data_IF_957662421371
#
_entry.id   IF_957662421371
#
_cell.length_a   1.000
_cell.length_b   1.000
_cell.length_c   1.000
_cell.angle_alpha   90.00
_cell.angle_beta   90.00
_cell.angle_gamma   90.00
#
_symmetry.space_group_name_H-M   'P 1'
#
loop_
_entity.id
_entity.type
_entity.pdbx_description
1 polymer ?
#
# COMPACT_ATOMS: atom_id res chain seq x y z
N UNK A 1 5.12 -16.44 -4.67
CA UNK A 1 6.19 -16.73 -4.60
C UNK A 1 6.25 -17.47 -3.38
N UNK A 2 7.06 -18.52 -3.78
CA UNK A 2 7.40 -20.13 -2.34
C UNK A 2 8.49 -19.61 -1.78
N UNK A 3 8.16 -19.00 -0.57
CA UNK A 3 9.07 -18.08 0.59
C UNK A 3 9.90 -19.71 1.52
N UNK A 4 10.89 -19.93 1.70
CA UNK A 4 11.31 -20.75 3.26
C UNK A 4 10.59 -20.52 4.30
N UNK A 5 10.31 -21.54 4.86
CA UNK A 5 9.54 -21.06 6.27
C UNK A 5 9.96 -20.16 7.03
N UNK A 6 11.54 -19.62 6.97
CA UNK A 6 11.61 -18.65 8.13
C UNK A 6 11.14 -16.55 7.44
N UNK A 7 10.93 -16.96 5.74
CA UNK A 7 10.88 -15.90 5.31
C UNK A 7 9.47 -15.81 5.19
N UNK A 8 8.42 -16.78 5.45
CA UNK A 8 7.06 -17.04 5.27
C UNK A 8 6.26 -16.58 7.08
N UNK A 9 7.40 -16.81 7.83
CA UNK A 9 6.78 -16.26 9.44
C UNK A 9 7.00 -15.00 9.36
N UNK A 10 8.35 -14.46 9.22
CA UNK A 10 8.36 -12.92 8.79
C UNK A 10 7.49 -12.29 8.53
N UNK A 11 7.01 -12.71 6.84
CA UNK A 11 5.88 -12.13 5.68
C UNK A 11 4.44 -12.07 6.75
N UNK A 12 4.33 -13.04 7.40
CA UNK A 12 2.84 -13.17 8.17
C UNK A 12 2.98 -12.26 9.25
N UNK A 13 4.03 -12.19 9.91
CA UNK A 13 3.94 -10.77 11.36
C UNK A 13 3.72 -9.74 10.40
N UNK A 14 4.69 -9.52 9.63
CA UNK A 14 3.97 -7.77 9.05
C UNK A 14 2.80 -7.79 8.32
N UNK A 15 2.10 -8.75 7.62
CA UNK A 15 0.92 -9.25 7.21
C UNK A 15 -0.11 -9.01 7.95
N UNK A 16 0.32 -9.58 9.16
CA UNK A 16 -0.76 -9.03 10.87
C UNK A 16 -1.04 -7.76 11.23
N UNK A 17 0.18 -6.95 10.84
CA UNK A 17 0.64 -5.60 11.49
C UNK A 17 -0.20 -4.67 10.07
N UNK A 18 0.44 -5.16 9.07
CA UNK A 18 -0.28 -3.89 7.97
C UNK A 18 -0.91 -3.88 6.95
N UNK A 19 -1.64 -5.08 6.73
CA UNK A 19 -2.76 -5.31 5.89
C UNK A 19 -3.88 -5.83 6.53
N UNK A 20 -5.09 -4.64 6.36
CA UNK A 20 -6.48 -5.38 6.52
C UNK A 20 -7.14 -7.22 6.56
N UNK A 21 -7.86 -7.11 6.57
CA UNK A 21 -8.93 -8.48 6.70
C UNK A 21 -8.89 -8.82 5.09
N UNK A 22 -9.11 -7.86 4.03
CA UNK A 22 -9.17 -7.96 2.80
C UNK A 22 -7.96 -8.00 2.29
N UNK A 23 -6.82 -7.85 3.14
CA UNK A 23 -5.77 -8.08 2.33
C UNK A 23 -4.97 -6.00 1.55
N UNK A 24 -6.05 -5.14 1.90
CA UNK A 24 -5.12 -4.16 2.13
C UNK A 24 -4.63 -3.31 2.98
N UNK A 25 -3.43 -2.68 2.05
CA UNK A 25 -2.61 -1.83 3.73
C UNK A 25 -3.42 -0.99 4.63
N UNK A 26 -3.16 -1.51 6.07
CA UNK A 26 -3.74 -0.64 6.47
C UNK A 26 -3.22 1.09 6.23
N UNK A 27 -4.19 2.17 6.75
CA UNK A 27 -3.83 3.20 6.44
C UNK A 27 -3.44 3.59 7.63
N UNK A 28 -2.03 4.32 7.66
CA UNK A 28 -1.49 4.53 9.06
C UNK A 28 -0.36 5.91 8.74
N UNK A 29 -0.23 6.47 9.77
CA UNK A 29 0.68 7.95 9.60
C UNK A 29 2.43 7.66 9.34
N UNK A 30 2.64 8.43 8.89
CA UNK A 30 4.00 9.06 8.33
C UNK A 30 5.24 8.28 9.73
N UNK A 31 4.47 8.82 11.00
CA UNK A 31 5.33 8.50 12.37
C UNK A 31 4.78 6.56 12.85
N UNK A 32 3.70 6.57 12.41
CA UNK A 32 3.59 4.45 12.44
C UNK A 32 4.99 4.33 11.97
N UNK A 33 4.90 4.17 10.03
CA UNK A 33 6.16 3.75 9.66
C UNK A 33 7.57 3.72 10.14
N UNK A 34 7.98 4.84 10.61
CA UNK A 34 9.40 5.37 11.69
C UNK A 34 9.09 4.33 12.39
N UNK A 35 7.98 3.53 13.25
CA UNK A 35 8.42 2.87 14.38
C UNK A 35 8.48 1.46 14.21
N UNK A 36 8.89 0.88 13.05
CA UNK A 36 9.03 -0.27 12.01
C UNK A 36 10.49 -0.18 11.55
N UNK A 37 11.21 -1.25 11.82
CA UNK A 37 12.50 -1.12 11.65
C UNK A 37 12.68 -0.99 9.92
N UNK A 38 13.24 -0.37 9.24
CA UNK A 38 13.76 0.04 7.98
C UNK A 38 13.66 -1.00 6.97
N UNK A 39 14.79 -1.98 7.51
CA UNK A 39 15.14 -2.94 6.35
C UNK A 39 14.12 -3.97 6.55
N UNK A 40 13.35 -4.71 7.82
CA UNK A 40 12.24 -5.23 7.46
C UNK A 40 10.90 -4.47 6.46
N UNK A 41 10.70 -3.24 7.03
CA UNK A 41 9.59 -3.06 5.85
C UNK A 41 9.81 -2.71 4.98
N UNK A 42 11.35 -2.42 4.09
CA UNK A 42 11.38 -2.77 2.88
C UNK A 42 11.77 -3.98 2.44
N UNK A 43 11.78 -5.10 2.91
CA UNK A 43 11.77 -6.80 2.60
C UNK A 43 10.72 -7.18 2.69
N UNK A 44 9.72 -6.45 3.26
CA UNK A 44 8.36 -6.47 3.53
C UNK A 44 7.83 -6.22 2.00
N UNK A 45 8.01 -5.40 1.60
CA UNK A 45 7.60 -4.14 0.48
C UNK A 45 7.76 -5.34 -0.58
N UNK A 46 9.16 -5.27 -0.72
CA UNK A 46 9.53 -6.01 -2.05
C UNK A 46 8.90 -7.45 -2.17
N UNK A 47 9.30 -8.22 -1.11
CA UNK A 47 8.71 -9.65 -1.35
C UNK A 47 6.78 -9.50 -1.48
N UNK A 48 6.14 -8.43 -1.18
CA UNK A 48 4.96 -8.13 -1.28
C UNK A 48 4.71 -7.53 -3.27
N UNK A 49 5.90 -6.88 -3.68
CA UNK A 49 5.77 -6.15 -4.73
C UNK A 49 4.89 -4.69 -4.65
N UNK A 50 5.21 -4.22 -3.07
CA UNK A 50 4.69 -2.78 -3.03
C UNK A 50 5.83 -1.88 -2.93
N UNK A 51 5.47 -1.28 -3.95
CA UNK A 51 6.31 0.42 -4.27
C UNK A 51 5.93 1.58 -3.71
N UNK A 52 4.79 1.45 -3.08
CA UNK A 52 4.28 2.91 -2.65
C UNK A 52 3.38 2.31 -1.53
N UNK A 53 3.52 3.46 -0.63
CA UNK A 53 2.89 3.10 1.15
C UNK A 53 2.30 4.16 1.32
N UNK A 54 0.43 3.84 1.06
CA UNK A 54 -0.21 5.65 1.23
C UNK A 54 -0.25 5.42 2.46
N UNK A 55 -0.07 7.05 3.38
CA UNK A 55 -0.09 7.42 4.34
C UNK A 55 -1.12 8.54 4.67
N UNK A 56 -1.86 8.84 5.97
CA UNK A 56 -2.58 9.36 6.22
C UNK A 56 -2.47 10.58 5.54
N UNK A 57 -1.21 11.41 5.97
CA UNK A 57 -0.78 12.75 5.13
C UNK A 57 -0.73 12.62 3.71
N UNK A 58 -1.01 11.47 3.01
CA UNK A 58 -0.62 11.57 1.98
C UNK A 58 -1.70 11.74 1.02
N UNK A 59 -3.14 10.70 1.75
CA UNK A 59 -4.68 10.69 1.65
C UNK A 59 -4.76 12.12 1.77
N UNK A 60 -4.77 12.50 2.94
CA UNK A 60 -5.56 14.30 3.19
C UNK A 60 -4.87 14.75 1.97
N UNK A 61 -3.95 15.50 1.90
CA UNK A 61 -3.02 16.65 1.29
C UNK A 61 -3.53 15.41 -0.41
N UNK A 62 -3.86 14.85 -0.49
CA UNK A 62 -4.27 14.60 -2.34
C UNK A 62 -5.84 14.90 -2.22
N UNK A 63 -6.64 14.55 -0.91
CA UNK A 63 -8.42 15.01 -0.90
C UNK A 63 -8.41 16.24 -0.80
N UNK A 64 -7.09 17.14 -0.64
CA UNK A 64 -6.76 18.53 -0.39
C UNK A 64 -7.06 19.63 -1.36
N UNK A 65 -5.78 18.82 -2.21
CA UNK A 65 -5.66 19.46 -3.70
C UNK A 65 -5.39 19.20 -4.87
N UNK A 66 -6.64 18.06 -4.94
CA UNK A 66 -7.42 17.28 -6.41
C UNK A 66 -8.88 16.62 -6.29
N UNK A 67 -9.54 17.14 -7.20
CA UNK A 67 -11.27 16.94 -7.36
C UNK A 67 -10.97 15.28 -7.77
N UNK A 68 -10.81 14.85 -6.80
CA UNK A 68 -11.61 13.03 -6.85
C UNK A 68 -12.55 12.36 -7.68
N UNK A 69 -13.02 13.00 -8.16
CA UNK A 69 -14.74 12.79 -8.57
C UNK A 69 -14.13 12.36 -9.89
N UNK A 70 -13.35 13.43 -10.29
CA UNK A 70 -12.51 12.72 -11.80
C UNK A 70 -11.09 12.81 -12.03
N UNK A 71 -11.27 11.69 -10.97
CA UNK A 71 -9.35 11.52 -10.71
C UNK A 71 -9.35 10.17 -10.90
N UNK A 72 -8.16 9.28 -11.57
CA UNK A 72 -7.88 7.98 -11.37
C UNK A 72 -6.68 7.92 -11.39
N UNK A 73 -6.28 6.74 -10.54
CA UNK A 73 -5.05 6.13 -10.42
C UNK A 73 -4.23 5.30 -11.80
N UNK A 74 -3.15 5.71 -12.48
CA UNK A 74 -2.64 4.80 -13.66
C UNK A 74 -1.31 4.30 -12.94
N UNK A 75 -1.08 2.99 -12.99
CA UNK A 75 0.13 2.57 -12.34
C UNK A 75 -0.78 1.90 -11.22
N UNK A 76 -1.47 1.41 -10.70
CA UNK A 76 -2.01 1.27 -9.45
C UNK A 76 -1.69 -0.02 -8.81
N UNK A 77 -0.77 -0.85 -9.35
CA UNK A 77 -0.38 -2.00 -8.66
C UNK A 77 -1.15 -2.76 -7.91
N UNK A 78 -1.15 -2.76 -6.63
CA UNK A 78 -1.41 -3.67 -5.64
C UNK A 78 -2.92 -2.93 -5.46
N UNK A 79 -3.19 -1.63 -5.55
CA UNK A 79 -4.49 -1.36 -5.65
C UNK A 79 -4.90 -0.46 -4.64
N UNK A 80 -3.54 0.03 -3.53
CA UNK A 80 -3.79 0.68 -2.12
C UNK A 80 -4.33 2.13 -2.05
N UNK A 81 -3.53 3.22 -3.21
CA UNK A 81 -3.82 4.13 -3.03
C UNK A 81 -5.07 4.78 -3.30
N UNK A 82 -5.47 4.11 -4.54
CA UNK A 82 -7.03 4.50 -5.25
C UNK A 82 -8.32 4.18 -3.59
N UNK A 83 -8.06 2.44 -3.27
CA UNK A 83 -8.50 2.05 -2.66
C UNK A 83 -8.75 3.16 -1.28
N UNK A 84 -7.62 3.79 -0.61
CA UNK A 84 -8.13 4.49 0.10
C UNK A 84 -8.65 6.37 -0.54
N UNK A 85 -8.30 6.52 -1.60
CA UNK A 85 -8.82 7.79 -2.09
C UNK A 85 -10.23 7.48 -2.98
N UNK A 86 -11.00 6.48 -2.63
CA UNK A 86 -12.29 5.56 -2.72
C UNK A 86 -12.28 6.41 -4.91
N UNK A 87 -11.22 6.93 -5.22
CA UNK A 87 -11.50 6.47 -6.77
C UNK A 87 -11.03 5.47 -7.54
N UNK A 88 -11.02 5.82 -8.74
CA UNK A 88 -11.17 4.36 -9.76
C UNK A 88 -9.10 4.05 -10.34
N UNK A 89 -9.06 3.25 -10.30
CA UNK A 89 -7.46 2.64 -10.66
C UNK A 89 -7.33 2.05 -11.48
N UNK A 90 -5.95 2.21 -12.33
CA UNK A 90 -5.77 1.10 -13.66
C UNK A 90 -4.52 0.78 -13.15
N UNK A 91 -4.05 -0.56 -13.67
CA UNK A 91 -2.64 -1.12 -13.68
C UNK A 91 -1.76 -0.45 -15.38
N UNK A 92 -2.64 -0.37 -15.82
CA UNK A 92 -2.09 -0.57 -17.89
C UNK A 92 -3.46 0.45 -18.42
N UNK A 93 -3.07 1.71 -19.20
CA UNK A 93 -4.01 2.14 -19.66
C UNK A 93 -4.78 2.25 -20.72
N UNK A 94 -4.58 1.15 -21.59
CA UNK A 94 -4.88 0.35 -22.95
C UNK A 94 -6.05 -0.44 -22.75
N UNK A 95 -6.37 -0.37 -20.81
CA UNK A 95 -7.28 -1.65 -20.10
C UNK A 95 -8.94 -0.83 -20.40
N UNK A 96 -8.88 0.64 -20.49
CA UNK A 96 -10.24 1.08 -20.38
C UNK A 96 -11.25 1.66 -21.47
#
# INVERSE_FOLDING_TARGET
MNYPPEVQEFLQKYDRILLDDQGIIKLQSADFYKTIDNADLRVWCICRAIYQIPTIELIEWLKDNFNLDKTIEIGAGNNYLYHHLGIKGVDIISQK
#
